data_IF_148913304846
#
_entry.id   IF_148913304846
#
_cell.length_a   1.000
_cell.length_b   1.000
_cell.length_c   1.000
_cell.angle_alpha   90.00
_cell.angle_beta   90.00
_cell.angle_gamma   90.00
#
_symmetry.space_group_name_H-M   'P 1'
#
loop_
_entity.id
_entity.type
_entity.pdbx_description
1 polymer ?
#
# COMPACT_ATOMS: atom_id res chain seq x y z
N UNK A 1 -0.54 -10.06 4.76
CA UNK A 1 -0.03 -9.14 5.69
C UNK A 1 -0.28 -7.30 5.28
N UNK A 2 -0.68 -6.38 6.35
CA UNK A 2 -1.29 -5.30 6.46
C UNK A 2 -0.37 -4.92 6.58
N UNK A 3 -0.13 -3.07 6.31
CA UNK A 3 0.75 -2.28 6.57
C UNK A 3 -0.03 -0.78 6.76
N UNK A 4 0.10 -0.15 8.09
CA UNK A 4 -0.60 1.28 8.29
C UNK A 4 0.44 1.96 8.20
N UNK A 5 0.63 3.09 7.51
CA UNK A 5 1.51 4.14 7.08
C UNK A 5 2.13 3.10 6.15
N UNK A 6 1.39 2.87 5.29
CA UNK A 6 2.89 2.03 3.78
C UNK A 6 3.80 2.99 3.26
N UNK A 7 3.61 4.36 3.32
CA UNK A 7 4.34 5.89 2.42
C UNK A 7 3.75 5.07 1.14
N UNK A 8 5.27 5.32 0.38
CA UNK A 8 5.02 4.66 -0.91
C UNK A 8 5.40 3.24 -1.08
N UNK A 9 5.04 2.57 -0.44
CA UNK A 9 4.76 1.14 -0.81
C UNK A 9 5.77 0.17 -0.95
N UNK A 10 7.30 0.41 -0.74
CA UNK A 10 8.44 0.05 -0.79
C UNK A 10 8.91 -1.13 -0.33
N UNK A 11 8.25 -1.30 0.74
CA UNK A 11 8.55 -2.38 1.73
C UNK A 11 7.24 -3.62 1.33
N UNK A 12 6.00 -3.26 0.88
CA UNK A 12 5.47 -3.79 0.49
C UNK A 12 5.66 -5.03 -1.06
N UNK A 13 6.20 -4.15 -1.68
CA UNK A 13 6.46 -4.32 -3.09
C UNK A 13 7.80 -5.50 -3.02
N UNK A 14 8.61 -5.56 -2.02
CA UNK A 14 9.91 -6.26 -2.13
C UNK A 14 9.68 -7.49 -1.16
N UNK A 15 8.36 -7.30 0.01
CA UNK A 15 8.03 -8.47 0.37
C UNK A 15 6.83 -9.58 -0.52
N UNK A 16 6.19 -8.80 -1.68
CA UNK A 16 6.01 -9.70 -2.49
C UNK A 16 5.89 -10.07 -3.74
N UNK A 17 7.41 -9.36 -4.28
CA UNK A 17 8.38 -10.15 -5.01
C UNK A 17 9.24 -11.53 -4.33
N UNK A 18 9.76 -11.09 -2.99
CA UNK A 18 9.67 -12.66 -1.70
C UNK A 18 8.84 -13.45 -2.14
N UNK A 19 7.90 -13.37 -1.33
CA UNK A 19 6.31 -13.91 -1.52
C UNK A 19 5.49 -13.76 -2.02
N UNK A 20 5.29 -14.28 -3.82
CA UNK A 20 4.85 -14.17 -4.98
C UNK A 20 3.13 -14.76 -4.25
N UNK A 21 2.80 -16.24 -3.58
CA UNK A 21 2.06 -16.73 -3.07
C UNK A 21 0.75 -15.76 -2.04
N UNK A 22 1.73 -14.96 -1.77
CA UNK A 22 1.18 -13.99 -0.40
C UNK A 22 0.25 -12.59 -0.71
N UNK A 23 -0.66 -12.46 -0.23
CA UNK A 23 -1.60 -11.31 -0.36
C UNK A 23 -1.05 -10.12 0.68
N UNK A 24 -1.03 -8.94 0.07
CA UNK A 24 0.09 -7.66 0.40
C UNK A 24 -1.13 -6.54 0.25
N UNK A 25 -1.37 -6.10 1.45
CA UNK A 25 -2.31 -4.66 1.30
C UNK A 25 -1.52 -3.17 2.37
N UNK A 26 -1.67 -2.00 1.69
CA UNK A 26 -1.14 -0.70 2.09
C UNK A 26 -2.33 -0.21 2.53
N UNK A 27 -2.27 0.47 3.72
CA UNK A 27 -2.73 2.04 3.91
C UNK A 27 -2.30 3.02 4.32
N UNK A 28 -2.44 4.15 3.35
CA UNK A 28 -1.98 5.44 4.19
C UNK A 28 -3.21 6.10 4.02
N UNK A 29 -3.08 7.59 4.64
CA UNK A 29 -3.79 8.80 4.97
C UNK A 29 -3.63 9.39 4.04
N UNK A 30 -2.32 9.52 4.04
CA UNK A 30 -1.46 11.16 2.77
C UNK A 30 -2.04 10.65 1.32
N UNK A 31 -3.02 11.02 0.33
CA UNK A 31 -3.28 10.83 -0.85
C UNK A 31 -1.89 10.44 -1.81
N UNK A 32 -0.89 11.32 -1.58
CA UNK A 32 0.43 11.47 -2.63
C UNK A 32 1.12 10.11 -2.47
N UNK A 33 1.01 9.73 -1.09
CA UNK A 33 1.67 8.53 -0.72
C UNK A 33 0.96 7.08 -1.76
N UNK A 34 -0.06 7.02 -1.55
CA UNK A 34 -1.30 5.83 -1.80
C UNK A 34 -0.94 6.43 -3.47
N UNK A 35 -0.67 7.47 -4.44
CA UNK A 35 -0.99 7.71 -5.55
C UNK A 35 0.82 7.16 -6.23
N UNK A 36 1.49 7.54 -5.10
CA UNK A 36 2.99 6.69 -5.65
C UNK A 36 3.55 5.62 -5.48
N UNK A 37 2.46 4.97 -4.68
CA UNK A 37 2.44 3.36 -4.06
C UNK A 37 1.62 2.85 -5.31
N UNK A 38 0.25 3.15 -5.78
CA UNK A 38 -0.31 2.75 -6.91
C UNK A 38 0.56 2.88 -8.26
N UNK A 39 1.95 3.84 -8.50
CA UNK A 39 2.86 3.96 -10.04
C UNK A 39 3.74 3.08 -9.87
N UNK A 40 4.45 2.73 -8.58
CA UNK A 40 5.15 1.56 -7.92
C UNK A 40 4.69 0.68 -8.25
N UNK A 41 3.51 0.50 -8.19
CA UNK A 41 2.42 -1.02 -8.50
C UNK A 41 2.16 -1.19 -9.48
N UNK A 42 2.64 -0.15 -10.87
CA UNK A 42 1.99 -0.42 -12.55
C UNK A 42 2.75 -1.95 -12.81
N UNK A 43 2.63 -3.05 -12.61
CA UNK A 43 3.23 -4.17 -12.80
C UNK A 43 2.54 -5.98 -11.96
N UNK A 44 2.24 -5.63 -11.34
CA UNK A 44 0.70 -6.38 -10.57
C UNK A 44 1.04 -6.71 -8.78
N UNK A 45 1.97 -5.71 -8.28
CA UNK A 45 1.87 -6.05 -6.98
C UNK A 45 1.36 -5.11 -5.91
N UNK A 46 0.50 -4.72 -4.99
CA UNK A 46 0.05 -4.03 -3.80
C UNK A 46 -0.95 -2.99 -4.02
N UNK A 47 -2.17 -3.19 -3.72
CA UNK A 47 -3.22 -2.12 -3.60
C UNK A 47 -2.89 -1.61 -2.09
N UNK A 48 -2.10 -0.71 -2.34
CA UNK A 48 -2.15 0.40 -1.28
C UNK A 48 -3.56 1.48 -1.06
N UNK A 49 -4.36 1.09 -0.28
CA UNK A 49 -5.53 2.36 -0.45
C UNK A 49 -5.54 3.43 0.72
N UNK A 50 -6.27 4.60 0.89
CA UNK A 50 -6.62 5.04 1.12
C UNK A 50 -7.23 4.40 2.53
N UNK A 51 -6.28 4.85 4.13
CA UNK A 51 -7.03 4.08 4.95
C UNK A 51 -8.27 5.31 5.50
N UNK A 52 -9.47 4.22 5.44
CA UNK A 52 -10.68 4.29 5.85
C UNK A 52 -10.91 5.25 7.26
N UNK A 53 -10.01 5.04 8.07
CA UNK A 53 -10.04 5.93 9.17
C UNK A 53 -9.41 7.32 8.89
N UNK A 54 -8.82 7.78 8.06
CA UNK A 54 -8.39 9.39 7.23
C UNK A 54 -10.00 9.38 6.71
N UNK A 55 -10.98 9.21 6.61
CA UNK A 55 -12.37 9.63 6.14
C UNK A 55 -13.52 9.68 7.51
N UNK A 56 -12.52 8.94 9.11
CA UNK A 56 -13.94 9.51 10.01
C UNK A 56 -13.74 10.79 10.46
N UNK A 57 -14.43 11.22 11.03
CA UNK A 57 -14.71 12.37 11.54
C UNK A 57 -14.12 12.88 12.64
N UNK A 58 -13.49 13.35 13.45
CA UNK A 58 -12.56 13.84 14.80
C UNK A 58 -13.93 12.99 15.98
#
# INVERSE_FOLDING_TARGET
MADVGCGGGRALLRCAEAYPASEFVGFDAHGRNVERARRAAAGGITACRRSPAADRPP
#
